data_IF_874032845793
#
_entry.id   IF_874032845793
#
_cell.length_a   1.000
_cell.length_b   1.000
_cell.length_c   1.000
_cell.angle_alpha   90.00
_cell.angle_beta   90.00
_cell.angle_gamma   90.00
#
_symmetry.space_group_name_H-M   'P 1'
#
loop_
_entity.id
_entity.type
_entity.pdbx_description
1 polymer ?
#
# COMPACT_ATOMS: atom_id res chain seq x y z
N UNK A 1 4.66 -56.60 58.61
CA UNK A 1 5.87 -56.61 57.24
C UNK A 1 5.45 -56.21 55.85
N UNK A 2 5.26 -54.93 55.64
CA UNK A 2 4.31 -54.35 54.32
C UNK A 2 5.27 -53.69 53.68
N UNK A 3 5.73 -53.44 52.81
CA UNK A 3 6.62 -53.19 51.52
C UNK A 3 5.96 -51.53 51.26
N UNK A 4 6.80 -50.81 51.38
CA UNK A 4 6.34 -49.35 50.52
C UNK A 4 6.96 -49.61 49.32
N UNK A 5 6.04 -49.64 48.56
CA UNK A 5 6.39 -49.18 47.01
C UNK A 5 6.39 -47.72 46.60
N UNK A 6 7.88 -47.54 46.14
CA UNK A 6 7.74 -46.46 45.42
C UNK A 6 7.46 -45.51 44.95
N UNK A 7 6.42 -44.47 44.96
CA UNK A 7 5.86 -43.56 44.46
C UNK A 7 6.44 -42.83 43.73
N UNK A 8 7.76 -42.32 43.59
CA UNK A 8 9.19 -41.51 43.21
C UNK A 8 9.43 -42.05 41.67
N UNK A 9 9.52 -42.65 41.30
CA UNK A 9 9.71 -43.65 40.02
C UNK A 9 8.35 -43.96 38.84
N UNK A 10 7.90 -43.41 39.08
CA UNK A 10 6.33 -43.09 37.98
C UNK A 10 6.46 -41.68 37.54
N UNK A 11 6.66 -40.67 38.82
CA UNK A 11 6.61 -39.07 38.37
C UNK A 11 7.89 -39.02 37.63
N UNK A 12 9.03 -39.33 37.58
CA UNK A 12 10.27 -39.12 36.96
C UNK A 12 9.81 -39.82 35.63
N UNK A 13 9.62 -40.92 35.47
CA UNK A 13 9.17 -41.51 33.95
C UNK A 13 8.27 -40.59 32.97
N UNK A 14 7.15 -40.05 33.52
CA UNK A 14 6.13 -39.39 32.88
C UNK A 14 6.92 -38.01 32.51
N UNK A 15 7.52 -37.18 33.37
CA UNK A 15 8.44 -35.69 33.13
C UNK A 15 9.55 -35.92 31.89
N UNK A 16 10.01 -37.32 31.98
CA UNK A 16 11.13 -37.28 30.84
C UNK A 16 10.30 -37.63 29.57
N UNK A 17 8.88 -38.70 29.69
CA UNK A 17 8.26 -38.81 28.44
C UNK A 17 7.69 -37.53 27.77
N UNK A 18 7.25 -36.55 28.58
CA UNK A 18 7.16 -35.11 28.04
C UNK A 18 8.16 -34.47 27.52
N UNK A 19 9.23 -34.18 27.78
CA UNK A 19 10.24 -33.42 27.58
C UNK A 19 10.51 -33.89 26.45
N UNK A 20 10.83 -35.43 25.62
CA UNK A 20 11.16 -35.78 24.75
C UNK A 20 10.04 -35.67 23.73
N UNK A 21 9.03 -35.96 23.90
CA UNK A 21 7.68 -35.68 22.56
C UNK A 21 7.59 -33.74 22.41
N UNK A 22 8.14 -33.00 23.50
CA UNK A 22 8.54 -31.54 23.25
C UNK A 22 9.05 -31.32 22.47
N UNK A 23 10.09 -32.38 22.34
CA UNK A 23 11.41 -31.74 21.60
C UNK A 23 11.57 -32.33 20.16
N UNK A 24 10.75 -33.28 20.04
CA UNK A 24 10.53 -34.49 19.07
C UNK A 24 9.36 -33.32 17.73
N UNK A 25 8.63 -32.67 18.06
CA UNK A 25 7.86 -31.87 17.95
C UNK A 25 8.37 -30.40 17.54
N UNK A 26 9.15 -29.97 18.48
CA UNK A 26 10.27 -28.75 18.01
C UNK A 26 11.28 -28.93 16.82
N UNK A 27 11.65 -30.15 16.69
CA UNK A 27 12.70 -30.70 15.84
C UNK A 27 12.11 -30.89 14.32
N UNK A 28 11.21 -31.55 14.13
CA UNK A 28 10.22 -31.84 12.92
C UNK A 28 9.53 -30.22 12.61
N UNK A 29 9.58 -28.80 13.15
CA UNK A 29 9.36 -27.75 13.12
C UNK A 29 10.49 -26.84 12.21
N UNK A 30 11.51 -27.24 12.86
CA UNK A 30 12.40 -26.20 12.54
C UNK A 30 13.01 -26.55 11.18
N UNK A 31 13.43 -27.81 10.20
CA UNK A 31 13.46 -27.75 8.79
C UNK A 31 12.65 -27.13 8.06
N UNK A 32 11.32 -27.15 8.48
CA UNK A 32 10.35 -26.58 7.23
C UNK A 32 10.08 -25.33 7.41
N UNK A 33 10.48 -24.64 8.65
CA UNK A 33 10.87 -22.97 8.24
C UNK A 33 11.64 -22.74 7.55
N UNK A 34 12.99 -23.27 7.58
CA UNK A 34 14.19 -23.26 7.21
C UNK A 34 14.11 -22.88 5.51
N UNK A 35 13.41 -23.90 4.89
CA UNK A 35 13.09 -23.99 3.57
C UNK A 35 12.33 -22.79 3.28
N UNK A 36 10.87 -22.72 3.88
CA UNK A 36 10.49 -21.51 3.81
C UNK A 36 11.24 -20.41 3.32
N UNK A 37 12.00 -20.10 4.23
CA UNK A 37 12.99 -18.67 4.45
C UNK A 37 14.27 -19.19 3.09
N UNK A 38 14.36 -20.07 2.62
CA UNK A 38 14.94 -20.05 1.78
C UNK A 38 14.13 -19.99 0.09
N UNK A 39 12.92 -20.16 0.11
CA UNK A 39 12.17 -19.83 -0.85
C UNK A 39 11.75 -18.33 -0.96
N UNK A 40 11.59 -17.57 0.25
CA UNK A 40 11.16 -16.00 0.41
C UNK A 40 12.35 -15.42 -0.26
N UNK A 41 13.72 -15.60 0.61
CA UNK A 41 14.67 -14.81 -0.14
C UNK A 41 14.82 -15.52 -1.47
N UNK A 42 15.01 -16.26 -2.30
CA UNK A 42 14.93 -16.91 -3.51
C UNK A 42 13.86 -16.07 -4.59
N UNK A 43 12.67 -15.74 -3.66
CA UNK A 43 11.78 -15.02 -4.84
C UNK A 43 11.78 -13.45 -4.00
N UNK A 44 12.31 -13.17 -3.43
CA UNK A 44 13.07 -11.59 -3.22
C UNK A 44 14.22 -11.72 -3.96
N UNK A 45 14.83 -11.95 -4.43
CA UNK A 45 15.93 -12.10 -5.60
C UNK A 45 15.48 -12.24 -7.10
N UNK A 46 14.31 -12.57 -7.47
CA UNK A 46 13.47 -12.98 -8.51
C UNK A 46 12.98 -11.43 -8.53
N UNK A 47 12.03 -11.38 -7.89
CA UNK A 47 11.02 -9.94 -7.74
C UNK A 47 11.89 -8.55 -8.05
N UNK A 48 13.40 -8.25 -7.54
CA UNK A 48 14.07 -7.25 -7.86
C UNK A 48 14.75 -7.04 -9.24
N UNK A 49 14.81 -8.87 -9.45
CA UNK A 49 14.88 -8.67 -10.97
C UNK A 49 13.49 -8.40 -12.08
N UNK A 50 12.75 -8.28 -11.57
CA UNK A 50 11.61 -8.23 -12.60
C UNK A 50 10.62 -9.14 -12.57
N UNK A 51 11.10 -10.75 -12.57
CA UNK A 51 10.32 -11.95 -12.02
C UNK A 51 9.41 -11.92 -11.57
N UNK A 52 8.35 -11.64 -11.34
CA UNK A 52 7.32 -11.08 -10.80
C UNK A 52 6.18 -12.28 -10.45
N UNK A 53 6.19 -12.89 -11.20
CA UNK A 53 5.35 -14.26 -11.75
C UNK A 53 5.97 -15.27 -10.69
N UNK A 54 7.39 -15.42 -11.13
CA UNK A 54 8.21 -16.36 -10.44
C UNK A 54 8.65 -16.84 -9.50
N UNK A 55 8.68 -15.21 -8.81
CA UNK A 55 8.76 -14.87 -7.26
C UNK A 55 7.29 -15.24 -6.51
N UNK A 56 6.16 -14.77 -6.91
CA UNK A 56 4.80 -15.38 -6.98
C UNK A 56 4.93 -16.80 -6.33
N UNK A 57 5.34 -17.44 -7.53
CA UNK A 57 5.22 -19.42 -7.04
C UNK A 57 6.44 -19.68 -6.17
N UNK A 58 7.16 -18.92 -6.09
CA UNK A 58 8.40 -18.96 -4.44
C UNK A 58 7.45 -18.87 -3.32
N UNK A 59 7.35 -17.17 -3.41
CA UNK A 59 6.20 -17.13 -2.08
C UNK A 59 5.04 -18.12 -1.61
N UNK A 60 4.26 -18.36 -2.41
CA UNK A 60 3.71 -19.44 -2.24
C UNK A 60 3.76 -21.09 -2.07
N UNK A 61 4.94 -21.18 -2.48
CA UNK A 61 5.48 -22.69 -2.10
C UNK A 61 6.21 -22.69 -0.45
N UNK A 62 6.91 -21.43 -0.22
CA UNK A 62 7.23 -20.83 1.49
C UNK A 62 6.15 -20.88 2.13
N UNK A 63 4.88 -20.43 1.66
CA UNK A 63 3.76 -20.64 2.94
C UNK A 63 3.49 -22.17 2.84
N UNK A 64 3.16 -22.83 1.58
CA UNK A 64 2.70 -24.24 0.94
C UNK A 64 4.07 -24.88 1.86
N UNK A 65 5.13 -24.72 1.75
CA UNK A 65 5.91 -25.48 3.08
C UNK A 65 6.06 -25.40 4.64
N UNK A 66 5.35 -24.16 4.80
CA UNK A 66 5.55 -23.79 6.23
C UNK A 66 4.28 -23.45 6.39
N UNK A 67 2.73 -23.76 6.46
CA UNK A 67 1.69 -22.64 6.91
C UNK A 67 1.38 -21.78 7.75
N UNK A 68 2.19 -22.09 9.05
CA UNK A 68 2.46 -21.57 10.29
C UNK A 68 3.44 -20.55 10.03
N UNK A 69 4.66 -20.35 9.39
CA UNK A 69 5.39 -19.74 9.50
C UNK A 69 5.22 -18.14 9.54
N UNK A 70 5.58 -16.90 10.14
CA UNK A 70 5.11 -15.70 9.81
C UNK A 70 5.85 -15.41 8.81
N UNK A 71 7.23 -15.57 9.04
CA UNK A 71 7.84 -14.73 7.84
C UNK A 71 7.34 -15.36 6.45
N UNK A 72 7.07 -16.12 5.78
CA UNK A 72 6.49 -16.74 4.71
C UNK A 72 5.09 -16.03 4.40
N UNK A 73 4.01 -16.09 5.30
CA UNK A 73 2.91 -15.28 5.63
C UNK A 73 3.04 -13.73 5.50
N UNK A 74 3.64 -13.11 5.28
CA UNK A 74 4.03 -11.73 5.83
C UNK A 74 4.83 -11.26 4.03
N UNK A 75 6.09 -12.21 3.52
CA UNK A 75 6.42 -12.39 2.36
C UNK A 75 5.53 -12.12 1.39
N UNK A 76 4.48 -13.27 1.56
CA UNK A 76 3.12 -13.42 0.23
C UNK A 76 2.47 -12.23 0.52
N UNK A 77 1.73 -11.98 2.00
CA UNK A 77 0.82 -10.74 2.36
C UNK A 77 1.42 -9.51 1.30
N UNK A 78 2.83 -8.83 1.62
CA UNK A 78 3.11 -8.09 1.11
C UNK A 78 3.36 -7.74 -0.57
N UNK A 79 3.67 -8.98 -0.73
CA UNK A 79 4.00 -9.32 -2.63
C UNK A 79 2.27 -9.22 -2.89
N UNK A 80 1.43 -9.71 -2.25
CA UNK A 80 0.43 -9.19 -3.10
C UNK A 80 -0.23 -8.16 -2.61
N UNK A 81 -0.44 -7.19 -1.78
CA UNK A 81 -0.83 -6.29 -1.50
C UNK A 81 0.00 -4.97 -2.39
N UNK A 82 1.22 -5.59 -2.77
CA UNK A 82 2.20 -4.69 -3.92
C UNK A 82 1.35 -4.69 -5.39
N UNK A 83 1.30 -6.11 -5.69
CA UNK A 83 0.42 -6.16 -6.62
C UNK A 83 -1.27 -5.80 -6.60
N UNK A 84 -1.58 -4.99 -5.72
CA UNK A 84 -2.99 -4.61 -5.68
C UNK A 84 -3.89 -5.34 -5.18
N UNK A 85 -3.67 -6.84 -4.65
CA UNK A 85 -4.69 -7.78 -4.19
C UNK A 85 -4.59 -7.65 -2.37
N UNK A 86 -5.12 -6.01 -2.19
CA UNK A 86 -4.72 -5.90 -1.08
C UNK A 86 -5.69 -6.24 0.03
N UNK A 87 -6.81 -6.96 -0.04
CA UNK A 87 -7.45 -7.78 0.67
C UNK A 87 -6.96 -8.86 1.43
N UNK A 88 -7.17 -9.56 0.27
CA UNK A 88 -5.41 -10.78 0.47
C UNK A 88 -4.72 -10.70 1.19
N UNK A 89 -3.68 -10.08 0.66
CA UNK A 89 -2.60 -9.05 1.35
C UNK A 89 -2.78 -9.05 3.00
N UNK A 90 -3.54 -8.22 3.09
CA UNK A 90 -3.83 -7.85 4.63
C UNK A 90 -4.51 -8.84 5.53
N UNK A 91 -5.15 -10.42 4.80
CA UNK A 91 -5.08 -11.37 5.74
C UNK A 91 -4.16 -12.25 5.63
N UNK A 92 -3.20 -12.20 4.92
CA UNK A 92 -1.70 -12.90 5.49
C UNK A 92 -1.07 -12.14 6.51
N UNK A 93 -1.15 -10.69 6.35
CA UNK A 93 0.10 -10.41 6.80
C UNK A 93 -0.72 -10.34 8.72
N UNK A 94 -2.02 -10.28 8.63
CA UNK A 94 -2.98 -10.65 9.90
C UNK A 94 -2.27 -11.89 10.13
N UNK A 95 -2.78 -13.32 9.33
CA UNK A 95 -2.06 -14.40 10.07
C UNK A 95 -0.92 -14.78 9.96
N UNK A 96 0.21 -13.97 9.69
CA UNK A 96 1.31 -13.97 9.94
C UNK A 96 1.76 -13.27 11.52
N UNK A 97 0.61 -12.00 11.94
CA UNK A 97 0.78 -11.64 13.37
C UNK A 97 -0.07 -12.85 14.54
N UNK A 98 -1.18 -13.33 14.15
CA UNK A 98 -1.58 -14.50 14.54
C UNK A 98 -0.53 -15.70 15.01
N UNK A 99 0.09 -16.01 13.84
CA UNK A 99 1.38 -16.99 14.24
C UNK A 99 2.32 -16.70 14.67
N UNK A 100 2.51 -15.19 15.46
CA UNK A 100 3.65 -15.15 15.96
C UNK A 100 5.06 -14.21 15.83
N UNK A 101 4.22 -13.73 14.52
CA UNK A 101 5.07 -12.36 13.57
C UNK A 101 5.08 -11.02 14.89
N UNK A 102 5.91 -10.55 14.74
CA UNK A 102 6.32 -9.29 15.86
C UNK A 102 4.97 -8.48 15.61
N UNK A 103 4.74 -7.56 16.28
CA UNK A 103 3.39 -6.94 15.61
C UNK A 103 3.75 -5.42 14.79
N UNK A 104 4.84 -5.02 15.51
CA UNK A 104 5.65 -3.95 14.37
C UNK A 104 5.99 -4.03 13.18
N UNK A 105 6.87 -4.88 12.98
CA UNK A 105 7.23 -5.57 12.04
C UNK A 105 5.94 -5.17 11.09
N UNK A 106 5.06 -6.51 11.22
CA UNK A 106 3.76 -6.71 11.06
C UNK A 106 2.88 -5.37 10.77
N UNK A 107 3.11 -4.48 11.49
CA UNK A 107 1.49 -3.57 11.63
C UNK A 107 2.71 -2.22 10.82
N UNK A 108 3.95 -2.64 10.72
CA UNK A 108 5.03 -1.48 9.19
C UNK A 108 4.00 -1.47 8.32
N UNK A 109 4.01 -2.61 7.82
CA UNK A 109 3.49 -3.30 6.23
C UNK A 109 2.08 -3.54 5.93
N UNK A 110 0.96 -3.68 7.39
CA UNK A 110 -0.40 -3.72 7.00
C UNK A 110 -0.71 -1.98 7.22
N UNK A 111 -0.26 -1.12 8.45
CA UNK A 111 -0.82 0.43 7.97
C UNK A 111 -1.10 1.42 6.55
N UNK A 112 0.16 0.91 5.69
CA UNK A 112 -0.18 1.21 4.42
C UNK A 112 -1.15 0.56 3.66
N UNK A 113 -1.65 -0.82 3.85
CA UNK A 113 -2.38 -1.73 3.43
C UNK A 113 -4.07 -1.10 3.88
N UNK A 114 -4.22 -1.23 5.14
CA UNK A 114 -5.57 -0.63 5.60
C UNK A 114 -5.77 0.83 5.29
N UNK A 115 -4.79 1.97 4.81
CA UNK A 115 -4.98 3.22 4.67
C UNK A 115 -5.46 3.18 3.25
N UNK A 116 -4.59 2.52 2.15
CA UNK A 116 -5.37 1.94 0.90
C UNK A 116 -6.57 1.33 0.94
N UNK A 117 -6.89 0.22 1.82
CA UNK A 117 -8.06 -0.54 2.06
C UNK A 117 -9.57 0.93 1.95
N UNK A 118 -9.04 1.97 2.79
CA UNK A 118 -10.12 3.17 3.45
C UNK A 118 -10.69 1.95 4.59
N UNK A 119 -9.80 0.72 5.11
CA UNK A 119 -10.68 0.50 6.24
C UNK A 119 -9.89 1.18 7.97
N UNK A 120 -10.25 2.87 7.76
CA UNK A 120 -9.70 3.25 8.84
C UNK A 120 -9.60 2.65 10.13
N UNK A 121 -10.56 2.13 10.75
CA UNK A 121 -10.92 1.85 11.71
C UNK A 121 -9.82 0.06 12.43
N UNK A 122 -9.43 -0.09 11.51
CA UNK A 122 -8.51 -1.29 11.63
C UNK A 122 -7.26 -0.80 11.82
N UNK A 123 -7.18 0.85 11.03
CA UNK A 123 -5.66 1.30 11.17
C UNK A 123 -5.64 1.92 12.08
N UNK A 124 -6.23 2.52 12.87
CA UNK A 124 -6.41 3.13 13.50
C UNK A 124 -6.24 2.29 15.27
N UNK A 125 -6.61 0.81 15.27
CA UNK A 125 -6.78 -0.08 16.13
C UNK A 125 -5.59 -0.56 16.19
N UNK A 126 -4.61 -0.90 14.98
CA UNK A 126 -3.56 -2.20 14.54
C UNK A 126 -2.29 -2.09 15.76
N UNK A 127 -2.33 -3.03 16.28
CA UNK A 127 -1.43 -3.63 17.36
C UNK A 127 -0.21 -3.27 16.78
N UNK A 128 1.26 -2.64 17.47
CA UNK A 128 2.21 -2.24 17.13
C UNK A 128 2.47 -1.19 16.22
N UNK A 129 1.62 -0.35 15.57
CA UNK A 129 1.36 0.33 14.88
C UNK A 129 2.32 1.66 14.56
N UNK A 130 3.36 1.93 13.69
CA UNK A 130 4.10 2.68 13.72
C UNK A 130 3.71 4.38 13.50
N UNK A 131 2.61 4.43 13.51
CA UNK A 131 1.47 5.56 12.94
C UNK A 131 2.09 6.13 14.28
N UNK A 132 2.73 7.81 13.98
CA UNK A 132 2.05 9.06 15.22
C UNK A 132 0.92 9.37 15.45
N UNK A 133 1.00 9.93 16.94
CA UNK A 133 -0.40 10.03 17.12
C UNK A 133 -0.80 10.34 16.20
N UNK A 134 -0.83 12.19 15.60
CA UNK A 134 -1.80 12.44 14.70
C UNK A 134 -2.25 11.72 13.29
N UNK A 135 -1.23 10.58 13.18
CA UNK A 135 -2.14 9.88 12.08
C UNK A 135 -2.78 8.69 12.40
N UNK A 136 -2.39 8.08 13.51
CA UNK A 136 -3.76 7.30 14.36
C UNK A 136 -4.93 8.31 14.63
N UNK A 137 -5.05 9.50 15.33
CA UNK A 137 -6.06 10.35 15.40
C UNK A 137 -6.72 10.04 14.62
N UNK A 138 -5.98 10.99 13.15
CA UNK A 138 -6.65 11.24 11.46
C UNK A 138 -7.17 9.82 10.94
N UNK A 139 -6.63 8.51 11.19
CA UNK A 139 -7.61 7.20 10.95
C UNK A 139 -8.74 7.00 11.96
N UNK A 140 -8.74 7.19 13.24
CA UNK A 140 -9.87 6.76 13.56
C UNK A 140 -11.18 8.31 13.42
N UNK A 141 -10.85 9.31 13.32
CA UNK A 141 -11.75 10.31 12.78
C UNK A 141 -12.26 9.77 11.31
N UNK A 142 -11.42 9.24 10.28
CA UNK A 142 -11.74 8.87 9.20
C UNK A 142 -12.88 7.83 9.34
N UNK A 143 -12.17 6.75 10.08
CA UNK A 143 -13.33 5.68 10.43
C UNK A 143 -14.88 5.75 10.55
N UNK A 144 -15.06 7.03 11.47
CA UNK A 144 -16.47 8.13 11.61
C UNK A 144 -16.85 8.67 10.09
N UNK A 145 -16.13 9.15 9.62
CA UNK A 145 -16.22 10.21 8.50
C UNK A 145 -15.67 9.29 7.32
N UNK A 146 -15.92 8.62 6.49
CA UNK A 146 -15.14 7.76 5.23
C UNK A 146 -15.20 8.68 4.42
N UNK A 147 -14.09 8.79 3.27
CA UNK A 147 -14.06 9.57 2.62
C UNK A 147 -15.09 9.16 1.35
N UNK A 148 -15.39 9.54 0.44
CA UNK A 148 -16.66 9.40 -0.75
C UNK A 148 -16.21 10.19 -1.74
N UNK A 149 -16.80 9.65 -3.08
CA UNK A 149 -16.48 10.61 -4.47
C UNK A 149 -18.11 10.46 -5.05
N UNK A 150 -18.30 11.75 -5.47
CA UNK A 150 -19.53 12.45 -6.24
C UNK A 150 -18.99 12.80 -7.45
N UNK A 151 -20.00 12.85 -8.34
CA UNK A 151 -19.86 13.53 -9.63
C UNK A 151 -20.00 12.32 -10.97
N UNK A 152 -19.96 12.67 -11.98
CA UNK A 152 -20.52 11.56 -12.89
C UNK A 152 -19.73 9.84 -13.51
N UNK A 153 -20.68 9.30 -14.08
CA UNK A 153 -19.46 8.12 -14.13
C UNK A 153 -18.45 8.05 -14.53
N UNK A 154 -18.05 8.84 -15.90
CA UNK A 154 -17.01 9.49 -16.37
C UNK A 154 -16.51 10.80 -16.47
N UNK A 155 -15.13 11.16 -16.65
CA UNK A 155 -14.86 12.73 -17.43
C UNK A 155 -13.41 13.21 -17.90
N UNK A 156 -13.34 13.96 -18.83
CA UNK A 156 -12.12 13.87 -19.26
C UNK A 156 -11.95 15.41 -18.89
N UNK A 157 -10.30 15.79 -18.20
CA UNK A 157 -10.18 16.82 -17.70
C UNK A 157 -8.85 16.56 -18.26
N UNK A 158 -8.10 18.47 -18.07
CA UNK A 158 -7.08 18.90 -18.58
C UNK A 158 -5.97 18.35 -17.77
N UNK A 159 -4.85 17.71 -18.44
CA UNK A 159 -3.67 17.15 -17.83
C UNK A 159 -2.85 18.27 -18.92
N UNK A 160 -2.14 19.26 -17.89
CA UNK A 160 -1.03 20.16 -18.40
C UNK A 160 0.28 19.73 -18.04
N UNK A 161 1.47 19.99 -19.27
CA UNK A 161 2.65 19.28 -19.09
C UNK A 161 3.18 20.10 -18.31
N UNK A 162 4.23 19.16 -17.76
CA UNK A 162 5.42 19.38 -17.17
C UNK A 162 6.64 19.19 -17.69
N UNK A 163 8.01 20.56 -17.36
CA UNK A 163 8.95 20.07 -17.97
C UNK A 163 9.99 18.74 -17.31
N UNK A 164 9.60 18.26 -16.07
CA UNK A 164 10.55 17.49 -15.96
C UNK A 164 9.88 16.86 -14.35
N UNK A 165 10.45 15.13 -14.55
CA UNK A 165 9.67 14.65 -12.99
C UNK A 165 8.60 14.27 -12.64
N UNK A 166 7.75 14.93 -13.55
CA UNK A 166 6.25 14.38 -12.95
C UNK A 166 5.09 13.82 -14.61
N UNK A 167 3.85 13.10 -14.34
CA UNK A 167 3.44 12.82 -15.21
C UNK A 167 2.42 14.32 -15.62
N UNK A 168 2.26 15.63 -15.67
CA UNK A 168 1.69 16.44 -15.89
C UNK A 168 1.58 16.87 -14.43
N UNK A 169 0.25 17.93 -14.84
CA UNK A 169 -0.73 18.60 -13.65
C UNK A 169 -1.88 18.40 -14.01
N UNK A 170 -2.85 18.58 -12.56
CA UNK A 170 -4.39 18.80 -13.04
C UNK A 170 -4.33 19.89 -11.87
N UNK A 171 -5.72 20.45 -11.71
CA UNK A 171 -6.52 21.63 -11.21
C UNK A 171 -6.79 20.86 -10.15
N UNK A 172 -7.41 20.95 -8.97
CA UNK A 172 -7.67 20.77 -8.14
C UNK A 172 -8.08 21.72 -7.36
N UNK A 173 -9.74 21.45 -6.72
CA UNK A 173 -10.06 22.77 -6.08
C UNK A 173 -10.35 22.06 -4.06
N UNK A 174 -9.46 22.99 -3.31
CA UNK A 174 -9.67 22.33 -2.22
C UNK A 174 -10.12 23.48 -1.74
N UNK A 175 -11.48 23.25 -0.85
CA UNK A 175 -12.76 23.83 -0.24
C UNK A 175 -12.97 25.08 -1.45
N UNK A 176 -12.25 26.23 -1.38
CA UNK A 176 -12.77 27.47 -2.44
C UNK A 176 -11.43 28.05 -3.53
N UNK A 177 -10.57 27.50 -3.11
CA UNK A 177 -9.09 27.63 -3.49
C UNK A 177 -9.20 26.59 -4.83
N UNK A 178 -8.70 27.04 -6.02
CA UNK A 178 -8.05 26.69 -6.89
C UNK A 178 -6.51 26.47 -6.98
N UNK A 179 -6.09 24.98 -7.28
CA UNK A 179 -4.72 24.83 -7.45
C UNK A 179 -3.86 24.02 -8.14
N UNK A 180 -2.98 23.73 -9.15
CA UNK A 180 -2.70 23.30 -9.36
C UNK A 180 -1.79 22.24 -8.70
N UNK A 181 -1.73 20.61 -9.05
CA UNK A 181 -1.17 19.31 -8.18
C UNK A 181 -0.65 18.79 -9.33
N UNK A 182 0.76 18.69 -9.13
CA UNK A 182 1.98 17.82 -10.34
C UNK A 182 1.17 16.02 -9.46
N UNK A 183 1.25 15.45 -10.86
CA UNK A 183 0.85 14.18 -10.31
C UNK A 183 2.65 13.44 -10.10
N UNK A 184 2.94 13.08 -9.22
CA UNK A 184 3.85 12.50 -8.74
C UNK A 184 3.70 11.13 -7.83
N UNK A 185 4.07 10.05 -8.79
CA UNK A 185 3.89 8.99 -8.02
C UNK A 185 4.63 8.57 -7.24
N UNK A 186 5.80 9.21 -6.34
CA UNK A 186 6.40 9.06 -5.19
C UNK A 186 5.75 9.41 -4.20
N UNK A 187 4.72 10.50 -4.31
CA UNK A 187 3.54 10.95 -3.27
C UNK A 187 2.62 9.84 -2.71
N UNK A 188 1.82 9.47 -1.74
CA UNK A 188 0.28 8.64 -1.00
C UNK A 188 -0.70 9.98 -0.76
N UNK A 189 -1.59 9.75 -1.55
CA UNK A 189 -2.57 10.67 -0.90
C UNK A 189 -1.90 11.86 -2.38
N UNK A 190 -2.63 13.13 -1.19
CA UNK A 190 -2.66 14.12 -1.69
C UNK A 190 -1.60 15.17 -0.73
N UNK A 191 -0.20 15.63 -1.23
CA UNK A 191 0.57 17.07 -0.40
C UNK A 191 0.12 18.06 -0.71
N UNK A 192 -0.11 19.00 0.56
CA UNK A 192 -0.77 20.32 0.02
C UNK A 192 0.60 21.02 1.36
N UNK A 193 0.65 22.39 0.68
CA UNK A 193 1.71 23.26 1.46
C UNK A 193 1.47 23.12 3.13
N UNK A 194 2.06 23.64 3.88
CA UNK A 194 1.77 23.74 5.32
C UNK A 194 1.41 24.65 5.44
N UNK A 195 1.36 26.04 4.76
CA UNK A 195 0.20 26.70 4.83
C UNK A 195 -1.14 26.61 5.04
N UNK A 196 -1.64 25.64 4.38
CA UNK A 196 -2.56 24.81 4.16
C UNK A 196 -3.55 23.70 5.63
N UNK A 197 -2.44 24.47 6.52
CA UNK A 197 -2.62 24.02 7.95
C UNK A 197 -3.44 24.87 8.61
N UNK A 198 -3.30 26.33 8.05
CA UNK A 198 -4.15 27.43 8.65
C UNK A 198 -5.92 27.95 8.32
N UNK A 199 -6.19 26.98 7.15
CA UNK A 199 -7.25 27.05 6.20
C UNK A 199 -8.34 26.13 7.03
N UNK A 200 -9.60 26.59 7.05
CA UNK A 200 -10.97 25.92 7.15
C UNK A 200 -11.13 24.39 6.57
N UNK A 201 -10.55 24.79 5.51
CA UNK A 201 -10.96 23.54 4.16
C UNK A 201 -10.18 21.98 4.95
N UNK A 202 -9.75 22.49 5.85
CA UNK A 202 -8.11 21.58 6.34
C UNK A 202 -8.44 21.35 7.73
N UNK A 203 -9.07 20.11 7.99
CA UNK A 203 -9.08 19.28 9.52
C UNK A 203 -7.77 18.70 9.98
N UNK A 204 -6.94 19.48 10.64
CA UNK A 204 -5.97 19.10 11.51
C UNK A 204 -5.89 18.24 12.51
N UNK A 205 -4.54 17.22 12.83
CA UNK A 205 -4.59 16.44 13.78
C UNK A 205 -3.34 16.18 14.03
N UNK A 206 -2.72 17.08 15.50
CA UNK A 206 -1.37 17.19 15.79
C UNK A 206 -1.53 16.73 17.07
N UNK A 207 -0.18 16.05 17.79
CA UNK A 207 -0.08 15.40 19.02
C UNK A 207 0.04 16.65 19.95
N UNK A 208 1.06 17.39 19.84
CA UNK A 208 1.20 18.75 20.55
C UNK A 208 1.73 19.64 19.83
N UNK A 209 1.77 21.07 19.89
CA UNK A 209 2.31 22.37 19.46
C UNK A 209 3.59 22.15 19.21
N UNK A 210 4.03 21.25 18.78
CA UNK A 210 5.59 21.09 18.20
C UNK A 210 5.49 21.43 16.53
N UNK A 211 6.31 22.16 16.41
CA UNK A 211 6.49 22.95 14.90
C UNK A 211 6.79 22.14 13.86
N UNK A 212 6.49 20.51 14.16
CA UNK A 212 7.17 19.53 12.77
C UNK A 212 5.89 19.20 12.58
N UNK A 213 5.82 19.89 11.35
CA UNK A 213 4.67 19.56 10.71
C UNK A 213 4.45 18.17 9.75
N UNK A 214 5.64 17.35 10.37
CA UNK A 214 6.16 16.44 9.24
C UNK A 214 5.04 15.13 10.23
N UNK A 215 4.93 15.61 11.80
CA UNK A 215 4.35 14.58 13.06
C UNK A 215 2.87 15.11 12.74
N UNK A 216 2.12 15.99 11.72
CA UNK A 216 0.38 16.24 11.34
C UNK A 216 -0.22 15.77 10.56
N UNK A 217 -0.81 15.21 11.56
CA UNK A 217 -2.16 14.00 9.89
C UNK A 217 -3.08 15.49 9.58
N UNK A 218 -3.63 15.26 7.99
CA UNK A 218 -4.40 15.92 7.95
C UNK A 218 -5.55 15.50 6.76
N UNK A 219 -6.98 16.29 6.59
CA UNK A 219 -8.16 15.91 6.15
C UNK A 219 -8.66 16.95 4.96
N UNK A 220 -8.47 16.80 4.39
CA UNK A 220 -8.99 17.99 3.28
C UNK A 220 -10.37 17.97 3.32
N UNK A 221 -11.24 18.61 3.72
CA UNK A 221 -12.61 18.32 3.85
C UNK A 221 -13.64 17.98 2.28
N UNK A 222 -12.98 18.99 1.16
CA UNK A 222 -13.41 18.18 0.01
C UNK A 222 -12.57 18.81 -0.68
N UNK A 223 -12.26 18.20 -2.02
CA UNK A 223 -10.73 17.93 -3.00
C UNK A 223 -11.54 17.98 -4.43
N UNK A 224 -12.40 19.09 -5.36
CA UNK A 224 -12.55 18.45 -6.21
C UNK A 224 -11.69 18.24 -7.34
N UNK A 225 -11.96 17.37 -8.24
CA UNK A 225 -10.95 16.90 -9.60
C UNK A 225 -12.01 17.24 -11.10
N UNK A 226 -11.56 18.28 -11.46
CA UNK A 226 -12.80 18.86 -12.85
C UNK A 226 -14.13 18.22 -12.19
N UNK A 227 -15.48 17.41 -12.21
CA UNK A 227 -16.75 17.43 -12.42
C UNK A 227 -16.77 16.46 -10.90
N UNK A 228 -15.43 15.46 -10.00
CA UNK A 228 -15.54 14.85 -9.21
C UNK A 228 -15.62 16.16 -7.92
N UNK A 229 -16.46 15.56 -7.14
CA UNK A 229 -16.05 16.12 -5.62
C UNK A 229 -15.96 14.88 -4.80
N UNK A 230 -14.34 15.18 -3.91
CA UNK A 230 -14.26 13.77 -3.11
C UNK A 230 -14.10 14.73 -1.72
N UNK A 231 -14.97 13.72 -0.65
CA UNK A 231 -14.67 14.15 0.76
C UNK A 231 -14.34 13.51 1.73
N UNK A 232 -13.60 14.33 2.42
CA UNK A 232 -12.75 13.49 3.62
C UNK A 232 -11.10 13.71 3.30
N UNK A 233 -10.52 13.67 2.73
CA UNK A 233 -9.35 13.23 1.94
C UNK A 233 -8.20 13.43 2.49
N UNK A 234 -7.59 11.87 3.40
CA UNK A 234 -6.68 11.82 3.67
C UNK A 234 -5.31 12.66 2.80
N UNK A 235 -4.71 13.82 3.90
CA UNK A 235 -3.78 15.11 3.07
C UNK A 235 -2.40 14.64 4.20
N UNK A 236 -1.18 14.77 3.43
CA UNK A 236 0.06 15.11 3.45
C UNK A 236 0.43 16.51 3.95
N UNK A 237 1.42 16.99 3.82
CA UNK A 237 1.98 18.60 3.84
C UNK A 237 3.71 18.38 3.84
N UNK A 238 3.94 19.45 2.96
CA UNK A 238 5.11 20.04 2.43
C UNK A 238 5.62 21.29 3.18
N UNK A 239 6.67 21.36 2.58
CA UNK A 239 6.87 23.00 3.13
C UNK A 239 7.13 23.71 1.98
N UNK A 240 6.71 23.90 1.09
CA UNK A 240 6.93 24.25 -0.62
C UNK A 240 7.16 25.19 -0.85
N UNK A 241 6.36 27.06 0.14
CA UNK A 241 6.40 28.17 0.46
C UNK A 241 5.44 28.82 -0.28
N UNK A 242 4.46 27.45 -1.49
CA UNK A 242 3.64 28.04 -2.62
C UNK A 242 2.08 27.20 -2.35
N UNK A 243 1.05 28.11 -1.99
CA UNK A 243 -0.14 27.43 -1.43
C UNK A 243 -0.39 27.03 -2.50
N UNK A 244 -0.48 27.53 -3.83
CA UNK A 244 -1.26 27.49 -5.19
C UNK A 244 -0.73 26.13 -5.59
N UNK A 245 0.25 25.53 -5.23
CA UNK A 245 0.94 24.40 -5.77
C UNK A 245 0.71 23.16 -4.94
N UNK A 246 0.55 22.15 -5.24
CA UNK A 246 0.21 20.25 -4.14
C UNK A 246 1.32 19.77 -5.07
N UNK A 247 1.34 18.46 -4.85
CA UNK A 247 1.55 17.00 -5.30
C UNK A 247 0.30 15.96 -5.21
N UNK A 248 -0.02 15.01 -6.18
CA UNK A 248 -0.89 14.05 -6.01
C UNK A 248 -0.40 12.53 -6.68
N UNK A 249 -0.69 12.37 -5.27
CA UNK A 249 -0.25 10.39 -5.93
C UNK A 249 -1.21 10.03 -7.04
N UNK A 250 -1.01 8.73 -7.33
CA UNK A 250 -1.74 7.98 -8.33
C UNK A 250 -2.49 6.92 -7.74
N UNK A 251 -2.12 6.87 -6.41
CA UNK A 251 -2.71 6.20 -5.05
C UNK A 251 -4.55 6.74 -4.93
N UNK A 252 -4.12 7.85 -4.63
CA UNK A 252 -5.75 8.86 -4.42
C UNK A 252 -6.00 8.93 -6.06
N UNK A 253 -5.69 9.15 -7.07
CA UNK A 253 -5.78 9.26 -8.65
C UNK A 253 -6.89 7.44 -8.90
N UNK A 254 -6.09 6.54 -8.35
CA UNK A 254 -6.66 5.00 -8.60
C UNK A 254 -7.70 4.73 -8.37
N UNK A 255 -8.28 5.51 -7.18
CA UNK A 255 -9.78 6.06 -7.11
C UNK A 255 -11.00 5.96 -7.93
N UNK A 256 -9.79 6.48 -9.13
CA UNK A 256 -10.79 7.05 -10.39
C UNK A 256 -10.38 6.68 -11.80
N UNK A 257 -9.80 5.44 -11.52
CA UNK A 257 -9.37 5.02 -12.91
C UNK A 257 -8.42 5.57 -13.76
N UNK A 258 -7.68 6.36 -13.72
CA UNK A 258 -7.38 7.77 -14.61
C UNK A 258 -6.81 6.48 -15.83
N UNK A 259 -6.91 7.18 -16.56
CA UNK A 259 -6.19 7.36 -17.82
C UNK A 259 -5.78 8.23 -18.32
N UNK A 260 -4.47 8.61 -18.75
CA UNK A 260 -3.57 9.87 -18.92
C UNK A 260 -3.51 9.95 -20.27
N UNK A 261 -3.30 10.62 -21.18
CA UNK A 261 -2.82 11.04 -22.56
C UNK A 261 -2.28 11.99 -22.78
N UNK A 262 -0.99 11.77 -22.45
CA UNK A 262 0.04 12.72 -22.88
C UNK A 262 0.04 13.69 -24.05
N UNK A 263 0.09 12.77 -25.53
CA UNK A 263 -0.78 13.53 -26.36
C UNK A 263 -1.56 14.60 -26.14
N UNK A 264 -2.57 14.51 -26.31
CA UNK A 264 -4.06 15.06 -25.89
C UNK A 264 -3.80 16.09 -24.83
N UNK A 265 -2.99 15.98 -24.23
CA UNK A 265 -2.92 16.47 -22.78
C UNK A 265 -4.53 16.59 -22.06
N UNK A 266 -4.76 15.47 -21.91
CA UNK A 266 -6.14 15.25 -21.36
C UNK A 266 -5.31 13.66 -20.05
N UNK A 267 -6.75 14.30 -19.30
CA UNK A 267 -6.59 12.69 -18.68
C UNK A 267 -8.36 12.23 -18.38
N UNK A 268 -8.42 11.07 -18.43
CA UNK A 268 -10.20 10.53 -18.48
C UNK A 268 -10.31 9.90 -17.06
N UNK A 269 -11.03 10.14 -16.09
CA UNK A 269 -11.28 9.37 -14.51
C UNK A 269 -12.65 9.03 -14.82
N UNK A 270 -12.84 7.89 -14.50
CA UNK A 270 -14.12 6.94 -13.95
C UNK A 270 -14.50 6.56 -12.21
N UNK A 271 -15.49 6.95 -11.66
CA UNK A 271 -16.11 6.95 -10.74
C UNK A 271 -15.99 5.91 -9.75
N UNK A 272 -16.33 4.77 -10.77
CA UNK A 272 -16.29 2.94 -10.24
C UNK A 272 -15.16 2.60 -9.75
N UNK A 273 -13.84 3.42 -10.48
CA UNK A 273 -12.39 2.97 -10.06
C UNK A 273 -12.66 1.55 -11.18
N UNK A 274 -13.55 1.12 -12.08
CA UNK A 274 -13.64 0.30 -13.34
C UNK A 274 -12.80 0.17 -14.21
N UNK A 275 -11.83 -0.96 -14.47
CA UNK A 275 -11.37 -0.49 -15.79
C UNK A 275 -11.84 -2.24 -16.59
N UNK A 276 -12.36 -1.98 -17.70
CA UNK A 276 -12.79 -3.42 -18.42
C UNK A 276 -12.09 -4.36 -18.57
N UNK A 277 -11.76 -5.70 -18.37
CA UNK A 277 -10.93 -6.00 -18.77
C UNK A 277 -10.72 -6.52 -19.92
N UNK A 278 -11.90 -6.53 -20.84
CA UNK A 278 -11.40 -6.59 -22.37
C UNK A 278 -10.39 -4.73 -22.88
N UNK A 279 -10.62 -3.82 -21.69
CA UNK A 279 -9.77 -3.28 -22.54
C UNK A 279 -8.69 -3.07 -23.15
N UNK A 280 -8.53 -2.99 -24.51
CA UNK A 280 -7.13 -3.13 -25.52
C UNK A 280 -6.04 -2.12 -24.61
N UNK A 281 -5.06 -3.08 -24.97
CA UNK A 281 -3.25 -2.39 -24.85
C UNK A 281 -2.59 -3.27 -24.29
N UNK A 282 -1.30 -3.58 -24.05
CA UNK A 282 -0.30 -3.58 -23.50
C UNK A 282 -0.48 -3.89 -22.17
N UNK A 283 -0.32 -4.76 -21.43
CA UNK A 283 -0.97 -4.74 -19.94
C UNK A 283 1.12 -5.11 -19.23
N UNK A 284 1.23 -3.80 -18.79
CA UNK A 284 2.24 -3.96 -17.74
C UNK A 284 1.91 -3.91 -16.01
N UNK A 285 2.71 -5.22 -15.63
CA UNK A 285 2.58 -5.22 -14.00
C UNK A 285 3.25 -4.32 -13.09
N UNK A 286 2.48 -3.94 -12.83
CA UNK A 286 3.22 -3.11 -11.73
C UNK A 286 3.24 -3.59 -9.86
N UNK A 287 3.93 -2.69 -9.03
CA UNK A 287 4.28 -3.14 -8.32
C UNK A 287 4.05 -1.17 -7.08
N UNK A 288 3.46 -1.57 -6.20
CA UNK A 288 2.76 -0.16 -5.25
C UNK A 288 3.15 -0.53 -4.03
N UNK A 289 4.25 -0.08 -3.71
CA UNK A 289 4.96 -0.14 -2.04
C UNK A 289 4.75 1.96 -1.57
N UNK A 290 5.24 2.08 -0.67
CA UNK A 290 5.32 2.55 0.40
C UNK A 290 6.33 3.69 -0.64
N UNK A 291 6.23 4.71 -1.19
CA UNK A 291 7.26 5.88 -1.89
C UNK A 291 7.09 5.50 -3.35
N UNK A 292 5.93 4.96 -3.79
CA UNK A 292 5.70 4.91 -5.24
C UNK A 292 4.95 3.88 -5.91
N UNK A 293 4.93 3.66 -7.29
CA UNK A 293 4.25 3.06 -8.17
C UNK A 293 5.66 2.52 -8.90
N UNK A 294 5.90 0.85 -9.06
CA UNK A 294 7.02 1.01 -10.13
C UNK A 294 6.55 -0.07 -11.10
N UNK A 295 6.67 -0.25 -12.22
CA UNK A 295 6.87 -0.89 -14.11
C UNK A 295 7.48 -2.02 -13.34
N UNK A 296 7.21 -3.51 -13.44
CA UNK A 296 7.90 -4.32 -14.10
C UNK A 296 7.99 -4.66 -15.44
N UNK A 297 9.77 -4.66 -15.44
CA UNK A 297 10.13 -5.36 -17.31
C UNK A 297 10.77 -6.45 -17.41
N UNK A 298 11.10 -6.83 -18.39
CA UNK A 298 12.00 -7.84 -18.82
C UNK A 298 13.61 -7.63 -17.30
N UNK A 299 14.23 -6.39 -17.75
CA UNK A 299 15.15 -6.44 -16.92
C UNK A 299 15.53 -5.90 -15.32
N UNK A 300 14.20 -5.74 -14.57
CA UNK A 300 13.80 -4.99 -13.65
C UNK A 300 12.47 -4.59 -13.62
N UNK A 301 12.71 -3.58 -11.95
CA UNK A 301 11.26 -2.78 -11.34
C UNK A 301 12.12 -1.18 -11.19
N UNK A 302 11.16 -0.71 -12.40
CA UNK A 302 11.52 0.82 -12.28
C UNK A 302 10.61 1.78 -11.78
N UNK A 303 11.14 3.08 -11.03
CA UNK A 303 9.64 3.62 -10.83
C UNK A 303 9.00 4.26 -11.50
N UNK A 304 7.91 4.16 -11.80
CA UNK A 304 7.08 5.63 -12.44
C UNK A 304 7.11 6.76 -12.16
N UNK A 305 7.50 7.47 -13.69
CA UNK A 305 7.96 8.60 -13.25
C UNK A 305 9.47 8.78 -13.76
N UNK A 306 10.12 7.87 -13.80
CA UNK A 306 11.89 7.82 -13.57
C UNK A 306 12.16 7.66 -15.16
N UNK A 307 13.45 7.83 -15.67
CA UNK A 307 13.56 7.77 -17.42
C UNK A 307 13.40 6.43 -17.69
N UNK A 308 13.59 5.68 -17.82
CA UNK A 308 13.06 4.08 -17.89
C UNK A 308 11.53 3.79 -18.20
N UNK A 309 11.07 4.21 -17.10
CA UNK A 309 9.58 4.49 -17.42
C UNK A 309 8.75 5.53 -18.60
N UNK A 310 9.84 6.32 -18.73
CA UNK A 310 9.12 7.37 -19.48
C UNK A 310 9.82 6.62 -21.18
N UNK A 311 10.62 6.36 -21.00
CA UNK A 311 11.17 5.58 -22.38
C UNK A 311 10.33 3.95 -22.64
N UNK A 312 9.75 3.58 -21.78
CA UNK A 312 8.59 2.33 -21.82
C UNK A 312 7.59 3.22 -22.28
N UNK A 313 7.01 3.77 -21.51
CA UNK A 313 5.24 4.54 -22.28
C UNK A 313 5.34 5.74 -23.23
N UNK A 314 6.48 6.22 -23.28
CA UNK A 314 6.87 7.31 -24.33
C UNK A 314 5.38 8.41 -24.95
N UNK A 315 4.91 8.52 -25.62
CA UNK A 315 4.12 9.13 -25.42
C UNK A 315 2.53 8.66 -25.80
N UNK A 316 2.58 7.44 -25.40
CA UNK A 316 1.79 6.56 -25.08
C UNK A 316 0.53 6.82 -24.25
N UNK A 317 -1.02 6.54 -24.47
CA UNK A 317 -2.00 6.67 -23.29
C UNK A 317 -2.02 5.71 -22.87
N UNK A 318 -1.98 5.74 -21.81
CA UNK A 318 -1.93 4.38 -20.35
C UNK A 318 -3.25 4.80 -19.04
N UNK A 319 -3.33 3.78 -19.24
CA UNK A 319 -4.51 3.27 -17.56
C UNK A 319 -4.06 3.03 -16.49
N UNK A 320 -4.37 3.19 -15.42
CA UNK A 320 -3.81 2.62 -14.36
C UNK A 320 -5.21 2.04 -13.73
N UNK A 321 -4.63 0.57 -13.71
CA UNK A 321 -5.62 -0.45 -12.99
C UNK A 321 -5.23 -0.86 -11.77
N UNK A 322 -5.46 -0.17 -10.96
CA UNK A 322 -4.32 -0.38 -9.11
C UNK A 322 -5.02 -1.52 -8.45
N UNK A 323 -6.74 -2.24 -9.12
CA UNK A 323 -7.12 -2.89 -8.62
C UNK A 323 -6.27 -4.35 -8.75
N UNK A 324 -5.60 -4.50 -9.92
CA UNK A 324 -4.83 -5.47 -10.93
C UNK A 324 -3.41 -5.52 -10.78
N UNK A 325 -3.08 -4.43 -10.59
CA UNK A 325 -1.85 -3.92 -10.17
C UNK A 325 -1.35 -4.01 -11.24
N UNK A 326 -1.75 -3.05 -12.60
CA UNK A 326 -0.99 -3.07 -14.18
C UNK A 326 -1.27 -1.65 -14.48
N UNK A 327 -0.55 -1.69 -15.14
CA UNK A 327 -0.95 -0.23 -16.37
C UNK A 327 -1.28 -0.88 -17.69
N UNK A 328 -1.87 -0.32 -18.06
CA UNK A 328 -2.74 -1.14 -19.52
C UNK A 328 -1.91 0.22 -20.81
N UNK A 329 -1.45 0.41 -21.55
CA UNK A 329 -0.56 1.03 -22.44
C UNK A 329 -0.86 0.65 -23.78
N UNK A 330 -1.71 1.90 -24.41
CA UNK A 330 -2.71 1.77 -25.47
C UNK A 330 -1.82 1.40 -26.63
N UNK A 331 -2.30 0.21 -27.65
CA UNK A 331 -1.46 -0.06 -29.07
C UNK A 331 -1.83 0.94 -28.98
N UNK A 332 0.12 1.10 -30.03
CA UNK A 332 0.11 2.05 -31.60
C UNK A 332 -0.90 1.81 -32.85
#
# INVERSE_FOLDING_TARGET
MIRWMNHNALRTTRRLTMAAAGLVVLASIAPRSADAQRYVARADSLLRRGRVFAAETLYYYAVRRAPRDPAARLALGRYLAARGALRIGAVLMEEARFFGGDPKTVGTYLAPVYARLGDYKALSSLPGSPLPYAQRARAEWLGANLPSVEGPDSATITLYPVDSGSLGEIELVVGSDTIRAAIDPRVQGISLDTAWLRRKSVKQFAATFDNDWRNVGGVALSVGVGPFMLTNVPTGFSATGDLKRAKVGLDFLAQLAPTLNPVTHTMTLRKSGRIDRTAPGERIPTLSYPGGLWLVQRDGVWPLGGTMAATTLGTRPFTLNARRGELIVESR
#
